data_IF_008619718292
#
_entry.id   IF_008619718292
#
_cell.length_a   1.000
_cell.length_b   1.000
_cell.length_c   1.000
_cell.angle_alpha   90.00
_cell.angle_beta   90.00
_cell.angle_gamma   90.00
#
_symmetry.space_group_name_H-M   'P 1'
#
loop_
_entity.id
_entity.type
_entity.pdbx_description
1 polymer ?
#
# COMPACT_ATOMS: atom_id res chain seq x y z
N UNK A 1 3.18 -5.98 10.09
CA UNK A 1 2.67 -4.54 11.08
C UNK A 1 2.53 -3.32 10.23
N UNK A 2 3.61 -2.98 9.59
CA UNK A 2 3.47 -1.78 8.61
C UNK A 2 2.88 -1.39 7.73
N UNK A 3 2.45 -2.59 6.82
CA UNK A 3 1.80 -3.35 5.09
C UNK A 3 0.38 -2.71 5.92
N UNK A 4 0.31 -3.83 7.17
CA UNK A 4 -1.28 -3.73 7.53
C UNK A 4 -1.61 -2.10 8.04
N UNK A 5 -0.73 -1.40 9.09
CA UNK A 5 -1.44 0.08 9.50
C UNK A 5 -1.63 0.61 7.98
N UNK A 6 -1.18 0.45 7.52
CA UNK A 6 -0.87 1.95 6.20
C UNK A 6 -1.96 1.88 5.00
N UNK A 7 -2.14 0.09 4.93
CA UNK A 7 -3.23 -0.59 4.47
C UNK A 7 -4.25 -0.32 4.68
N UNK A 8 -4.77 -0.19 6.20
CA UNK A 8 -5.77 -0.30 6.87
C UNK A 8 -6.18 1.07 7.03
N UNK A 9 -5.36 2.20 6.99
CA UNK A 9 -5.84 4.00 6.97
C UNK A 9 -6.06 4.26 5.65
N UNK A 10 -5.12 3.55 4.40
CA UNK A 10 -5.90 4.02 3.12
C UNK A 10 -6.69 3.34 2.48
N UNK A 11 -7.13 2.42 3.26
CA UNK A 11 -8.46 1.64 2.75
C UNK A 11 -9.50 2.63 3.39
N UNK A 12 -9.44 2.59 4.85
CA UNK A 12 -10.49 3.29 5.52
C UNK A 12 -11.15 4.44 4.70
N UNK A 13 -9.45 5.44 4.68
CA UNK A 13 -9.93 6.88 3.79
C UNK A 13 -10.60 6.67 2.01
N UNK A 14 -10.02 6.05 1.51
CA UNK A 14 -10.41 5.68 0.30
C UNK A 14 -11.79 5.04 0.24
N UNK A 15 -12.50 4.01 1.19
CA UNK A 15 -13.68 3.33 1.18
C UNK A 15 -14.61 4.78 1.29
N UNK A 16 -13.86 5.26 2.85
CA UNK A 16 -15.41 6.48 3.57
C UNK A 16 -15.70 7.42 2.47
N UNK A 17 -14.62 8.03 2.33
CA UNK A 17 -14.68 9.58 1.51
C UNK A 17 -15.32 9.25 -0.03
N UNK A 18 -14.53 8.16 -0.74
CA UNK A 18 -14.80 7.87 -2.31
C UNK A 18 -14.48 9.13 -3.39
N UNK A 19 -14.66 8.72 -4.38
CA UNK A 19 -14.79 9.78 -5.27
C UNK A 19 -12.99 9.98 -5.81
N UNK A 20 -12.66 11.53 -5.88
CA UNK A 20 -11.44 11.72 -5.98
C UNK A 20 -10.26 11.02 -5.31
N UNK A 21 -10.83 11.17 -4.05
CA UNK A 21 -9.78 10.50 -3.02
C UNK A 21 -9.21 8.77 -2.98
N UNK A 22 -10.31 8.43 -3.12
CA UNK A 22 -10.67 7.11 -3.87
C UNK A 22 -9.44 6.72 -4.89
N UNK A 23 -10.19 7.52 -5.91
CA UNK A 23 -8.97 7.06 -7.07
C UNK A 23 -7.96 7.47 -7.10
N UNK A 24 -7.31 8.27 -6.53
CA UNK A 24 -5.78 8.43 -6.64
C UNK A 24 -5.15 8.23 -5.57
N UNK A 25 -5.53 7.25 -4.54
CA UNK A 25 -5.12 6.62 -3.61
C UNK A 25 -5.30 4.69 -4.39
N UNK A 26 -5.70 4.80 -5.20
CA UNK A 26 -5.83 3.29 -5.77
C UNK A 26 -4.90 3.41 -7.44
N UNK A 27 -5.06 4.88 -7.70
CA UNK A 27 -3.76 4.97 -8.91
C UNK A 27 -2.59 4.74 -8.26
N UNK A 28 -2.10 5.26 -7.32
CA UNK A 28 -0.85 5.41 -6.54
C UNK A 28 -0.70 3.62 -6.22
N UNK A 29 -1.43 3.09 -5.81
CA UNK A 29 -1.54 1.40 -5.38
C UNK A 29 -1.46 0.48 -6.82
N UNK A 30 -2.02 0.67 -7.96
CA UNK A 30 -1.91 0.57 -9.17
C UNK A 30 -0.45 0.20 -10.29
N UNK A 31 -0.13 2.05 -9.81
CA UNK A 31 1.25 2.19 -10.05
C UNK A 31 2.11 0.97 -9.44
N UNK A 32 2.24 0.95 -8.03
CA UNK A 32 2.95 0.50 -7.44
C UNK A 32 3.34 -1.28 -7.94
N UNK A 33 1.59 -1.69 -7.95
CA UNK A 33 1.53 -3.22 -8.28
C UNK A 33 2.23 -3.33 -9.57
N UNK A 34 2.33 -2.33 -10.76
CA UNK A 34 2.87 -2.34 -12.23
C UNK A 34 4.57 -2.49 -11.79
N UNK A 35 4.87 -2.18 -10.45
CA UNK A 35 6.45 -2.44 -10.56
C UNK A 35 6.87 -3.60 -9.83
N UNK A 36 7.90 -4.54 -10.73
CA UNK A 36 8.54 -5.72 -10.09
C UNK A 36 9.20 -5.52 -8.84
N UNK A 37 8.57 -6.31 -7.75
CA UNK A 37 8.83 -6.15 -6.19
C UNK A 37 10.54 -5.98 -5.98
N UNK A 38 11.37 -7.23 -6.68
CA UNK A 38 12.55 -7.54 -6.70
C UNK A 38 13.30 -5.67 -6.95
N UNK A 39 12.63 -5.47 -8.65
CA UNK A 39 13.52 -4.11 -9.26
C UNK A 39 13.26 -3.17 -7.75
N UNK A 40 12.04 -2.97 -6.97
CA UNK A 40 11.89 -1.60 -6.28
C UNK A 40 12.54 -1.99 -4.80
N UNK A 41 12.92 -3.33 -4.55
CA UNK A 41 13.70 -4.03 -3.32
C UNK A 41 15.24 -3.53 -3.43
N UNK A 42 15.83 -3.82 -4.95
CA UNK A 42 17.09 -3.55 -5.66
C UNK A 42 17.33 -1.82 -5.31
N UNK A 43 16.07 -1.18 -6.05
CA UNK A 43 16.72 0.30 -6.07
C UNK A 43 16.31 0.78 -4.22
N UNK A 44 15.68 0.38 -3.37
CA UNK A 44 15.78 1.07 -2.10
C UNK A 44 16.81 0.53 -1.56
N UNK A 45 17.12 -0.55 -1.75
CA UNK A 45 18.65 -0.91 -1.14
C UNK A 45 20.13 -0.59 -1.41
N UNK A 46 19.73 -0.18 -2.76
CA UNK A 46 20.97 0.32 -3.09
C UNK A 46 21.55 1.76 -2.60
N UNK A 47 20.23 2.56 -2.83
CA UNK A 47 19.97 4.08 -1.92
C UNK A 47 20.40 3.95 -0.34
N UNK A 48 19.71 2.97 0.32
CA UNK A 48 19.43 3.08 2.13
C UNK A 48 20.61 1.87 2.46
N UNK A 49 21.21 1.06 1.56
CA UNK A 49 22.20 0.09 1.79
C UNK A 49 21.46 -1.68 2.52
N UNK A 50 22.42 -2.04 3.00
CA UNK A 50 21.79 -3.13 3.49
C UNK A 50 20.99 -3.59 5.34
N UNK A 51 20.23 -4.41 5.74
CA UNK A 51 20.16 -4.30 6.86
C UNK A 51 18.38 -5.06 7.12
N UNK A 52 18.60 -5.68 8.31
CA UNK A 52 17.14 -6.17 8.26
C UNK A 52 15.77 -5.05 8.66
N UNK A 53 15.85 -4.06 9.28
CA UNK A 53 15.44 -2.72 9.38
C UNK A 53 14.85 -2.22 7.87
N UNK A 54 15.51 -2.07 7.01
CA UNK A 54 15.55 -1.68 5.79
C UNK A 54 14.74 -2.27 4.85
N UNK A 55 14.85 -4.10 4.97
CA UNK A 55 13.87 -5.25 4.27
C UNK A 55 12.50 -5.09 5.10
N UNK A 56 12.57 -4.48 6.29
CA UNK A 56 11.38 -4.45 7.08
C UNK A 56 10.58 -3.36 6.45
N UNK A 57 11.09 -2.66 6.40
CA UNK A 57 10.73 -1.11 5.28
C UNK A 57 10.15 -1.57 4.13
N UNK A 58 10.61 -2.18 3.20
CA UNK A 58 10.96 -2.63 1.87
C UNK A 58 9.29 -3.26 1.83
N UNK A 59 9.20 -4.21 2.80
CA UNK A 59 8.49 -5.38 2.90
C UNK A 59 6.93 -4.70 2.52
N UNK A 60 6.84 -3.81 3.82
CA UNK A 60 6.40 -2.72 4.82
C UNK A 60 5.33 -2.06 3.24
N UNK A 61 6.20 -1.10 2.62
CA UNK A 61 6.29 -0.33 1.54
C UNK A 61 5.49 -1.24 0.05
N UNK A 62 5.69 -2.21 0.35
CA UNK A 62 5.20 -3.14 -1.04
C UNK A 62 4.07 -4.39 -0.62
N UNK A 63 3.68 -4.72 0.78
CA UNK A 63 2.53 -5.09 0.62
C UNK A 63 1.35 -4.72 1.09
N UNK A 64 1.44 -2.96 1.63
CA UNK A 64 0.29 -2.37 2.03
C UNK A 64 -0.81 -2.21 0.48
N UNK A 65 -1.13 -2.48 -0.30
CA UNK A 65 -1.88 -2.15 -1.51
C UNK A 65 -2.96 -3.24 -1.14
N UNK A 66 -2.16 -4.50 -0.98
CA UNK A 66 -3.23 -5.89 -0.16
C UNK A 66 -4.09 -5.84 0.45
N UNK A 67 -3.96 -4.62 2.07
CA UNK A 67 -4.46 -4.56 3.06
C UNK A 67 -5.54 -3.28 2.39
N UNK A 68 -4.96 -2.40 1.73
CA UNK A 68 -5.74 -1.41 1.21
C UNK A 68 -6.99 -1.83 0.54
N UNK A 69 -6.69 -2.59 -0.21
CA UNK A 69 -8.16 -2.92 -1.29
C UNK A 69 -8.97 -4.27 -0.43
N UNK A 70 -8.79 -4.56 0.64
CA UNK A 70 -9.45 -5.44 1.39
C UNK A 70 -10.43 -4.60 2.36
N UNK A 71 -9.60 -3.69 2.83
CA UNK A 71 -10.52 -2.79 3.84
C UNK A 71 -10.89 -1.48 3.40
N UNK A 72 -11.00 -1.12 1.64
CA UNK A 72 -11.12 -0.83 1.58
C UNK A 72 -13.35 -1.24 0.63
N UNK A 73 -12.89 -2.34 0.10
CA UNK A 73 -14.20 -3.44 0.13
C UNK A 73 -14.76 -3.49 1.33
N UNK A 74 -14.12 -4.10 2.15
CA UNK A 74 -15.24 -4.09 3.52
C UNK A 74 -16.00 -2.83 4.09
N UNK A 75 -15.23 -1.14 3.52
CA UNK A 75 -16.25 -0.09 4.02
C UNK A 75 -16.96 0.06 3.25
N UNK A 76 -16.85 -0.18 1.91
CA UNK A 76 -17.98 0.17 0.96
C UNK A 76 -19.25 -1.19 1.12
N UNK A 77 -18.75 -2.14 1.38
CA UNK A 77 -19.66 -3.26 1.98
C UNK A 77 -20.49 -2.62 2.90
N UNK A 78 -20.46 -1.89 4.21
CA UNK A 78 -20.62 -1.88 4.97
C UNK A 78 -21.39 -0.20 4.85
N UNK A 79 -21.41 0.65 3.77
CA UNK A 79 -22.10 1.59 3.39
C UNK A 79 -23.03 1.41 2.18
N UNK A 80 -23.50 0.54 1.80
CA UNK A 80 -24.56 -0.33 1.18
C UNK A 80 -25.43 -0.88 1.91
#
# INVERSE_FOLDING_TARGET
LISMVIGTILGLVSGYFGKWLDDFIMRIADIQLAFPFILFAIVIMSVLGTGIWKIIIILGLTYWVGFARLIRGQVISLKE
#
